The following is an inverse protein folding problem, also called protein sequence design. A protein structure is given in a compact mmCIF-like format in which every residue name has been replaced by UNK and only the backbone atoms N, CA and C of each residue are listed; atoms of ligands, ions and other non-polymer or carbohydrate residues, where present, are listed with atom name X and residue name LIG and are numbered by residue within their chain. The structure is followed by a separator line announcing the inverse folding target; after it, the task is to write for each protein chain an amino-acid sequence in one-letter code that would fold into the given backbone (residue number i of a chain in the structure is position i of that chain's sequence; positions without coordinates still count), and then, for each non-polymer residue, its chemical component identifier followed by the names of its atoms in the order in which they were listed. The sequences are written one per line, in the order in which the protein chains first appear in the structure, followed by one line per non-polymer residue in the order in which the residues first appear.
data_IF_767426345554
#
_entry.id   IF_767426345554
#
_cell.length_a   1.000
_cell.length_b   1.000
_cell.length_c   1.000
_cell.angle_alpha   90.00
_cell.angle_beta   90.00
_cell.angle_gamma   90.00
#
_symmetry.space_group_name_H-M   'P 1'
#
loop_
_entity.id
_entity.type
_entity.pdbx_description
1 polymer ?
#
# COMPACT_ATOMS: atom_id res chain seq x y z
N UNK A 1 13.12 29.51 23.92
CA UNK A 1 13.02 28.89 24.69
C UNK A 1 13.18 27.15 24.30
N UNK A 2 14.38 26.45 24.44
CA UNK A 2 15.15 24.92 24.06
C UNK A 2 14.27 24.57 25.20
N UNK A 3 12.96 23.62 24.75
CA UNK A 3 12.38 22.59 26.14
C UNK A 3 13.42 21.32 26.46
N UNK A 4 13.15 21.72 28.24
CA UNK A 4 14.47 20.65 28.76
C UNK A 4 13.89 19.27 28.41
N UNK A 5 15.41 18.88 27.73
CA UNK A 5 14.82 17.35 27.54
C UNK A 5 14.84 16.35 28.68
N UNK A 6 13.42 15.73 28.74
CA UNK A 6 13.36 14.92 29.56
C UNK A 6 13.79 13.25 28.56
N UNK A 7 14.29 12.64 28.99
CA UNK A 7 14.83 11.54 28.49
C UNK A 7 13.49 10.02 28.79
N UNK A 8 13.43 9.68 27.78
CA UNK A 8 12.14 8.43 28.13
C UNK A 8 12.67 7.25 28.82
N UNK A 9 11.81 6.69 29.86
CA UNK A 9 11.59 5.58 30.80
C UNK A 9 10.97 4.71 30.29
N UNK A 10 12.08 3.52 30.85
CA UNK A 10 11.73 2.53 30.02
C UNK A 10 10.06 1.85 29.88
N UNK A 11 9.13 2.18 30.77
CA UNK A 11 7.87 2.21 30.50
C UNK A 11 7.39 2.72 29.68
N UNK A 12 7.38 4.40 29.30
CA UNK A 12 7.38 4.62 28.24
C UNK A 12 7.75 3.96 26.74
N UNK A 13 8.86 3.58 26.78
CA UNK A 13 9.24 3.15 25.86
C UNK A 13 8.82 1.87 25.43
N UNK A 14 8.26 1.19 26.66
CA UNK A 14 7.26 -0.37 26.38
C UNK A 14 5.87 -0.24 25.95
N UNK A 15 5.60 1.18 26.06
CA UNK A 15 4.36 1.52 25.79
C UNK A 15 4.48 2.04 24.27
N UNK A 16 5.13 2.64 24.03
CA UNK A 16 5.54 2.72 22.15
C UNK A 16 5.99 1.74 21.75
N UNK A 17 7.04 0.91 22.05
CA UNK A 17 6.91 -0.75 21.53
C UNK A 17 5.42 -1.47 21.03
N UNK A 18 4.69 -1.32 22.10
CA UNK A 18 3.04 -1.67 22.03
C UNK A 18 2.58 -1.13 21.16
N UNK A 19 2.26 0.38 21.26
CA UNK A 19 1.93 0.68 19.95
C UNK A 19 2.39 0.33 18.61
N UNK A 20 3.71 0.76 18.59
CA UNK A 20 3.91 -0.09 17.04
C UNK A 20 4.23 -1.77 16.40
N UNK A 21 3.33 -2.36 17.44
CA UNK A 21 2.92 -3.56 17.08
C UNK A 21 1.80 -3.72 16.73
N UNK A 22 0.84 -2.23 17.62
CA UNK A 22 -0.37 -1.84 16.84
C UNK A 22 -0.57 -1.56 15.41
N UNK A 23 0.07 -0.30 15.46
CA UNK A 23 -0.03 0.02 14.17
C UNK A 23 0.92 -0.72 12.93
N UNK A 24 2.08 -1.57 12.83
CA UNK A 24 2.39 -2.94 12.37
C UNK A 24 1.03 -3.37 11.74
N UNK A 25 0.28 -3.88 12.58
CA UNK A 25 -0.83 -5.21 12.28
C UNK A 25 -1.84 -4.28 11.50
N UNK A 26 -2.39 -2.86 11.94
CA UNK A 26 -2.99 -1.97 11.01
C UNK A 26 -2.30 -1.77 9.76
N UNK A 27 -1.33 -1.70 9.54
CA UNK A 27 -0.92 -1.21 8.04
C UNK A 27 -0.46 -2.47 7.60
N UNK A 28 -0.46 -3.62 7.79
CA UNK A 28 -0.07 -5.45 7.24
C UNK A 28 -2.19 -5.64 6.65
N UNK A 29 -2.62 -5.46 7.80
CA UNK A 29 -4.38 -5.59 7.42
C UNK A 29 -4.62 -4.54 6.09
N UNK A 30 -4.18 -3.28 6.56
CA UNK A 30 -4.66 -2.57 5.15
C UNK A 30 -4.01 -2.70 3.84
N UNK A 31 -2.66 -3.09 3.96
CA UNK A 31 -2.01 -3.95 2.68
C UNK A 31 -2.58 -5.07 2.06
N UNK A 32 -3.38 -5.89 3.04
CA UNK A 32 -3.81 -7.30 2.24
C UNK A 32 -5.22 -6.63 1.81
N UNK A 33 -5.90 -5.60 2.29
CA UNK A 33 -7.30 -5.61 2.02
C UNK A 33 -7.07 -4.44 0.66
N UNK A 34 -6.03 -3.95 0.62
CA UNK A 34 -5.65 -3.22 -0.85
C UNK A 34 -4.97 -3.84 -1.78
N UNK A 35 -4.33 -5.24 -1.55
CA UNK A 35 -4.26 -6.42 -2.60
C UNK A 35 -5.31 -7.34 -2.70
N UNK A 36 -6.32 -7.15 -1.60
CA UNK A 36 -7.68 -7.66 -2.99
C UNK A 36 -7.94 -6.95 -3.51
N UNK A 37 -8.56 -5.92 -3.65
CA UNK A 37 -8.95 -5.22 -3.93
C UNK A 37 -8.43 -4.55 -5.42
N UNK A 38 -7.41 -4.54 -5.67
CA UNK A 38 -6.76 -4.45 -7.28
C UNK A 38 -6.53 -5.70 -7.24
N UNK A 39 -6.80 -6.86 -6.84
CA UNK A 39 -7.03 -7.97 -7.55
C UNK A 39 -8.57 -8.64 -8.01
N UNK A 40 -9.18 -8.10 -7.61
CA UNK A 40 -10.98 -7.98 -8.12
C UNK A 40 -11.03 -6.80 -9.18
N UNK A 41 -10.44 -5.64 -8.89
CA UNK A 41 -10.51 -4.79 -9.84
C UNK A 41 -9.70 -5.26 -11.31
N UNK A 42 -8.74 -5.50 -11.17
CA UNK A 42 -7.78 -6.67 -12.09
C UNK A 42 -8.73 -7.63 -13.03
N UNK A 43 -9.53 -8.29 -12.13
CA UNK A 43 -10.29 -9.38 -12.73
C UNK A 43 -11.45 -8.81 -13.22
N UNK A 44 -12.15 -7.69 -13.08
CA UNK A 44 -13.30 -7.04 -13.47
C UNK A 44 -13.02 -6.17 -14.88
N UNK A 45 -11.93 -6.26 -15.00
CA UNK A 45 -11.04 -5.29 -16.20
C UNK A 45 -11.24 -6.28 -16.95
N UNK A 46 -10.41 -7.54 -16.91
CA UNK A 46 -10.09 -9.10 -18.17
C UNK A 46 -11.66 -8.91 -18.13
N UNK A 47 -12.88 -9.23 -17.73
CA UNK A 47 -14.07 -9.69 -17.91
C UNK A 47 -14.92 -8.81 -19.05
N UNK A 48 -14.28 -7.19 -17.94
CA UNK A 48 -15.30 -6.10 -19.37
C UNK A 48 -14.32 -6.19 -20.74
N UNK A 49 -13.15 -6.32 -20.51
CA UNK A 49 -12.55 -6.03 -22.10
C UNK A 49 -12.89 -7.67 -23.09
N UNK A 50 -12.73 -8.54 -22.19
CA UNK A 50 -13.61 -9.85 -22.97
C UNK A 50 -14.89 -9.56 -23.56
N UNK A 51 -15.67 -9.20 -22.50
CA UNK A 51 -17.15 -8.80 -23.07
C UNK A 51 -16.94 -7.59 -24.64
N UNK A 52 -16.14 -6.39 -23.98
CA UNK A 52 -16.26 -5.52 -25.44
C UNK A 52 -15.16 -5.95 -26.76
N UNK A 53 -14.72 -7.12 -26.28
CA UNK A 53 -14.05 -7.81 -27.69
C UNK A 53 -14.91 -9.14 -28.07
N UNK A 54 -15.79 -9.20 -27.83
CA UNK A 54 -16.74 -10.49 -27.72
C UNK A 54 -18.14 -9.42 -28.23
N UNK A 55 -18.34 -8.15 -27.94
CA UNK A 55 -19.66 -7.64 -28.63
C UNK A 55 -19.64 -7.49 -30.31
N UNK A 56 -20.84 -7.53 -30.20
CA UNK A 56 -20.92 -7.63 -31.91
C UNK A 56 -21.11 -6.00 -33.02
N UNK A 57 -20.67 -5.44 -32.09
CA UNK A 57 -20.59 -3.49 -32.60
C UNK A 57 -18.90 -3.26 -32.63
N UNK A 58 -18.16 -4.40 -32.20
CA UNK A 58 -16.72 -4.65 -32.06
C UNK A 58 -16.19 -4.50 -33.31
N UNK A 59 -15.21 -3.50 -33.56
CA UNK A 59 -14.62 -3.29 -34.89
C UNK A 59 -14.15 -4.67 -35.43
N UNK A 60 -14.51 -5.19 -36.64
CA UNK A 60 -13.60 -6.63 -37.24
C UNK A 60 -12.54 -6.15 -37.96
N UNK A 61 -11.67 -6.54 -37.63
CA UNK A 61 -10.34 -6.35 -38.15
C UNK A 61 -10.52 -6.99 -39.81
N UNK A 62 -10.17 -6.31 -40.58
CA UNK A 62 -10.09 -6.68 -42.34
C UNK A 62 -9.47 -5.48 -42.98
N UNK A 63 -8.95 -6.31 -44.03
CA UNK A 63 -8.04 -5.56 -45.40
C UNK A 63 -8.42 -4.53 -45.83
N UNK A 64 -8.26 -3.36 -45.45
CA UNK A 64 -8.27 -2.02 -45.95
C UNK A 64 -9.64 -1.25 -44.97
N UNK A 65 -10.09 -2.48 -44.07
CA UNK A 65 -11.54 -1.80 -43.55
C UNK A 65 -10.72 -1.36 -41.81
N UNK A 66 -11.03 -1.40 -41.03
CA UNK A 66 -10.66 -1.33 -39.40
C UNK A 66 -9.30 -1.83 -39.45
N UNK A 67 -8.71 -1.37 -38.19
CA UNK A 67 -7.40 -1.76 -37.68
C UNK A 67 -7.29 -2.28 -36.61
N UNK A 68 -6.37 -3.19 -36.21
CA UNK A 68 -6.08 -2.98 -34.80
C UNK A 68 -6.23 -2.58 -33.75
N UNK A 69 -5.24 -1.39 -34.50
CA UNK A 69 -5.76 -0.39 -33.42
C UNK A 69 -6.47 0.68 -33.31
N UNK A 70 -7.63 0.37 -34.22
CA UNK A 70 -8.94 1.02 -34.05
C UNK A 70 -10.04 0.10 -33.10
N UNK A 71 -9.66 -1.08 -32.71
CA UNK A 71 -10.53 -2.27 -32.35
C UNK A 71 -9.58 -1.83 -30.67
N UNK A 72 -8.51 -2.02 -30.59
CA UNK A 72 -8.15 -1.66 -29.49
C UNK A 72 -8.76 -0.16 -28.77
N UNK A 73 -8.60 0.87 -29.69
CA UNK A 73 -9.03 2.43 -29.20
C UNK A 73 -10.51 1.72 -28.70
N UNK A 74 -10.98 1.47 -29.56
CA UNK A 74 -12.80 1.06 -29.20
C UNK A 74 -12.69 0.07 -28.09
N UNK A 75 -12.22 -0.85 -27.51
CA UNK A 75 -12.12 -1.38 -26.36
C UNK A 75 -11.66 -0.72 -24.65
N UNK A 76 -10.64 -0.20 -25.49
CA UNK A 76 -10.27 1.19 -24.84
C UNK A 76 -11.57 2.17 -24.14
N UNK A 77 -11.58 2.63 -25.37
CA UNK A 77 -12.77 3.71 -24.51
C UNK A 77 -14.15 3.46 -24.14
N UNK A 78 -14.33 1.83 -23.71
CA UNK A 78 -15.36 1.30 -23.20
C UNK A 78 -14.71 0.70 -21.55
N UNK A 79 -13.54 0.24 -21.57
CA UNK A 79 -13.23 0.06 -20.57
C UNK A 79 -12.63 0.84 -19.41
N UNK A 80 -12.07 2.18 -20.19
CA UNK A 80 -11.82 3.25 -19.28
C UNK A 80 -11.79 3.49 -17.85
N UNK A 81 -13.47 3.14 -17.67
CA UNK A 81 -13.82 3.29 -16.10
C UNK A 81 -13.32 2.22 -15.30
N UNK A 82 -12.87 0.95 -15.54
CA UNK A 82 -12.33 -0.37 -15.07
C UNK A 82 -10.90 -0.19 -14.63
N UNK A 83 -10.38 0.87 -16.07
CA UNK A 83 -9.08 0.89 -15.70
C UNK A 83 -8.67 1.81 -14.96
N UNK A 84 -9.57 2.73 -15.14
CA UNK A 84 -9.11 4.34 -13.92
C UNK A 84 -9.35 3.33 -12.57
N UNK A 85 -10.47 2.68 -12.25
CA UNK A 85 -10.40 2.35 -10.94
C UNK A 85 -9.23 1.32 -10.15
N UNK A 86 -9.02 0.29 -11.80
CA UNK A 86 -7.62 -0.29 -11.14
C UNK A 86 -6.38 0.16 -10.84
N UNK A 87 -6.09 1.45 -11.65
CA UNK A 87 -5.16 2.35 -11.55
C UNK A 87 -5.14 3.00 -10.22
N UNK A 88 -6.20 3.60 -9.99
CA UNK A 88 -6.90 4.29 -8.22
C UNK A 88 -6.31 3.48 -7.14
N UNK A 89 -7.14 1.43 -7.34
CA UNK A 89 -6.44 0.62 -6.66
C UNK A 89 -4.85 0.30 -6.32
N UNK A 90 -4.20 0.16 -7.26
CA UNK A 90 -3.05 0.21 -7.18
C UNK A 90 -2.15 1.21 -6.31
N UNK A 91 -2.57 2.28 -6.63
CA UNK A 91 -1.88 3.60 -6.14
C UNK A 91 -2.13 3.15 -5.09
N UNK A 92 -3.34 2.95 -4.39
CA UNK A 92 -3.61 2.88 -2.91
C UNK A 92 -2.47 1.84 -2.14
N UNK A 93 -2.56 0.41 -2.88
CA UNK A 93 -2.01 -0.66 -2.36
C UNK A 93 -0.04 0.23 -2.20
N UNK A 94 0.16 0.39 -3.15
CA UNK A 94 1.53 0.99 -3.13
C UNK A 94 1.48 1.81 -1.69
N UNK A 95 0.54 2.86 -1.69
CA UNK A 95 1.11 3.55 -0.47
C UNK A 95 0.62 2.79 1.07
N UNK A 96 0.22 1.78 0.94
CA UNK A 96 -0.15 0.67 2.03
C UNK A 96 1.03 0.04 2.13
N UNK A 97 1.99 -0.11 1.01
CA UNK A 97 3.16 -0.58 1.49
C UNK A 97 3.83 0.09 1.90
N UNK A 98 4.40 1.18 1.71
CA UNK A 98 5.13 2.25 1.88
C UNK A 98 4.48 2.28 3.28
N UNK A 99 3.60 2.26 4.12
CA UNK A 99 2.87 2.80 5.56
C UNK A 99 3.79 1.50 6.10
N UNK A 100 3.73 0.16 5.44
CA UNK A 100 4.05 -0.83 6.31
C UNK A 100 5.64 -0.85 6.49
N UNK A 101 6.45 -0.21 5.60
CA UNK A 101 7.36 -0.31 5.44
C UNK A 101 7.95 1.19 6.73
N UNK A 102 7.30 2.15 6.48
CA UNK A 102 7.62 3.07 7.57
C UNK A 102 7.47 2.73 8.90
N UNK A 103 5.99 2.18 9.17
CA UNK A 103 5.67 1.50 10.32
C UNK A 103 7.01 0.35 11.12
N UNK A 104 7.79 -0.37 10.25
CA UNK A 104 9.13 -0.96 10.51
C UNK A 104 10.39 -0.50 10.65
N UNK A 105 9.99 0.70 9.78
CA UNK A 105 11.59 1.70 10.61
C UNK A 105 11.36 2.23 11.80
N UNK A 106 9.94 2.85 12.17
CA UNK A 106 9.58 3.67 13.14
C UNK A 106 9.78 2.77 14.73
N UNK A 107 9.71 1.35 14.11
CA UNK A 107 9.30 0.27 15.00
C UNK A 107 10.80 0.03 15.50
N UNK A 108 12.23 0.12 14.30
CA UNK A 108 13.48 -0.13 14.61
C UNK A 108 14.16 0.82 15.17
N UNK A 109 13.30 2.07 14.89
CA UNK A 109 14.32 3.28 15.67
C UNK A 109 13.66 3.08 17.15
N UNK A 110 12.56 2.80 17.48
CA UNK A 110 12.00 2.52 19.12
C UNK A 110 12.67 1.45 19.92
N UNK A 111 12.93 0.45 18.82
CA UNK A 111 14.25 -0.99 19.88
C UNK A 111 15.41 -0.30 19.94
N UNK A 112 15.66 0.60 18.81
CA UNK A 112 17.38 1.80 19.37
C UNK A 112 17.07 2.34 20.37
N UNK A 113 16.12 2.69 21.05
CA UNK A 113 15.72 3.93 21.95
C UNK A 113 16.06 3.01 22.92
N UNK A 114 14.86 1.95 22.73
CA UNK A 114 14.82 1.12 23.96
C UNK A 114 16.24 0.68 24.62
N UNK A 115 17.32 -0.28 23.19
CA UNK A 115 18.54 -0.54 23.96
C UNK A 115 19.21 0.97 24.42
N UNK A 116 19.06 2.01 24.40
CA UNK A 116 20.16 3.29 24.90
C UNK A 116 19.85 3.43 26.19
N UNK A 117 18.42 3.61 26.25
CA UNK A 117 17.24 3.54 27.85
C UNK A 117 17.89 2.84 28.99
N UNK A 118 18.03 1.13 28.23
CA UNK A 118 18.51 0.14 29.11
C UNK A 118 19.91 0.21 29.69
N UNK A 119 20.88 0.77 28.64
CA UNK A 119 22.39 0.95 28.86
C UNK A 119 22.40 2.29 29.50
N UNK A 120 21.54 3.11 29.62
CA UNK A 120 21.53 4.50 30.30
C UNK A 120 21.37 4.24 32.25
N UNK A 121 20.17 3.73 32.10
CA UNK A 121 19.69 3.13 33.29
C UNK A 121 20.50 2.10 33.91
N UNK A 122 20.95 1.43 33.48
CA UNK A 122 22.41 -0.25 34.11
C UNK A 122 23.83 0.63 34.75
N UNK A 123 23.78 2.03 33.83
CA UNK A 123 24.98 2.81 34.54
C UNK A 123 24.51 3.30 35.98
N UNK A 124 23.45 4.12 35.77
CA UNK A 124 22.69 5.27 37.09
C UNK A 124 22.64 3.66 37.87
N UNK A 125 21.93 2.63 37.85
CA UNK A 125 21.88 1.68 39.09
C UNK A 125 23.29 1.03 39.17
N UNK A 126 24.23 1.28 38.79
CA UNK A 126 25.59 0.53 38.97
C UNK A 126 26.40 1.76 40.06
N UNK A 127 26.50 3.24 40.40
CA UNK A 127 26.65 3.89 41.20
C UNK A 127 25.97 4.30 42.34
#
# INVERSE_FOLDING_TARGET
MTQAYTPLNPVQVEEKLRRCIADMLIAEKALAAARDSETDLECELKKVQLAAAMDEDCPKVSRGGYTVADREAWIDARTYEQWHALRLATKSREIAADRVRIAREVTSTVQTISQLVRQAFSVVGAA
#
